data_IF_833944271339
#
_entry.id   IF_833944271339
#
_cell.length_a   1.000
_cell.length_b   1.000
_cell.length_c   1.000
_cell.angle_alpha   90.00
_cell.angle_beta   90.00
_cell.angle_gamma   90.00
#
_symmetry.space_group_name_H-M   'P 1'
#
loop_
_entity.id
_entity.type
_entity.pdbx_description
1 polymer ?
#
# COMPACT_ATOMS: atom_id res chain seq x y z
N UNK A 1 -12.20 -8.01 -18.04
CA UNK A 1 -11.26 -7.17 -16.97
C UNK A 1 -12.03 -5.79 -16.23
N UNK A 2 -13.37 -5.26 -15.87
CA UNK A 2 -13.76 -4.38 -15.49
C UNK A 2 -13.38 -4.41 -13.64
N UNK A 3 -12.87 -5.53 -13.38
CA UNK A 3 -12.82 -5.96 -11.81
C UNK A 3 -11.66 -5.22 -11.19
N UNK A 4 -10.12 -5.58 -11.85
CA UNK A 4 -9.01 -4.63 -11.51
C UNK A 4 -9.04 -3.31 -11.82
N UNK A 5 -9.96 -2.99 -13.21
CA UNK A 5 -10.18 -1.34 -13.20
C UNK A 5 -10.13 -0.30 -12.07
N UNK A 6 -10.99 -0.74 -11.15
CA UNK A 6 -11.10 0.01 -9.98
C UNK A 6 -10.57 -0.67 -8.63
N UNK A 7 -10.11 -1.98 -8.69
CA UNK A 7 -9.22 -2.39 -7.66
C UNK A 7 -7.86 -1.63 -7.21
N UNK A 8 -7.00 -1.01 -8.81
CA UNK A 8 -5.96 -0.27 -8.17
C UNK A 8 -6.39 0.88 -7.89
N UNK A 9 -7.13 1.73 -8.14
CA UNK A 9 -7.53 2.93 -7.86
C UNK A 9 -7.85 2.92 -6.45
N UNK A 10 -8.46 2.24 -5.97
CA UNK A 10 -9.12 1.53 -4.47
C UNK A 10 -7.97 1.21 -3.87
N UNK A 11 -6.90 0.55 -3.95
CA UNK A 11 -5.76 0.09 -3.40
C UNK A 11 -4.77 1.31 -3.13
N UNK A 12 -4.89 2.22 -3.93
CA UNK A 12 -3.69 3.48 -3.98
C UNK A 12 -4.27 4.44 -2.92
N UNK A 13 -6.02 4.65 -3.27
CA UNK A 13 -6.62 5.51 -2.34
C UNK A 13 -6.71 5.00 -0.92
N UNK A 14 -6.38 4.10 -0.61
CA UNK A 14 -6.31 3.16 0.80
C UNK A 14 -5.20 3.69 1.31
N UNK A 15 -4.54 3.23 0.54
CA UNK A 15 -2.81 3.38 0.58
C UNK A 15 -2.17 5.19 1.25
N UNK A 16 -3.09 5.87 0.79
CA UNK A 16 -2.94 7.38 0.70
C UNK A 16 -3.67 8.15 2.12
N UNK A 17 -4.60 7.26 2.44
CA UNK A 17 -5.25 7.55 3.63
C UNK A 17 -4.86 6.91 5.05
N UNK A 18 -3.93 5.73 4.73
CA UNK A 18 -3.65 5.31 5.80
C UNK A 18 -2.52 5.69 5.84
N UNK A 19 -1.69 6.38 4.72
CA UNK A 19 -0.64 7.08 5.41
C UNK A 19 -0.79 8.62 5.83
N UNK A 20 -1.58 9.33 5.70
CA UNK A 20 -2.02 10.75 6.13
C UNK A 20 -2.32 10.27 7.23
N UNK A 21 -3.30 9.32 7.88
CA UNK A 21 -3.76 8.73 9.14
C UNK A 21 -2.51 8.79 9.94
N UNK A 22 -1.72 7.87 9.34
CA UNK A 22 -0.50 7.36 9.86
C UNK A 22 0.15 8.38 11.15
N UNK A 23 0.64 9.91 9.55
CA UNK A 23 1.33 10.85 9.78
C UNK A 23 0.81 11.66 10.71
N UNK A 24 -0.61 11.61 10.58
CA UNK A 24 -1.32 12.64 11.53
C UNK A 24 -1.14 11.92 13.06
N UNK A 25 -1.47 10.50 12.91
CA UNK A 25 -1.16 9.69 14.54
C UNK A 25 0.03 10.13 15.04
N UNK A 26 1.03 9.57 13.94
CA UNK A 26 2.81 10.21 14.60
C UNK A 26 3.03 11.54 15.71
N UNK A 27 2.12 12.48 14.73
CA UNK A 27 2.12 14.02 15.18
C UNK A 27 1.59 13.99 16.50
N UNK A 28 0.32 13.39 16.77
CA UNK A 28 -0.72 13.74 17.76
C UNK A 28 -0.80 13.09 18.33
N UNK A 29 0.05 11.97 18.61
CA UNK A 29 0.14 10.81 19.19
C UNK A 29 0.36 11.55 21.04
N UNK A 30 -0.81 11.71 22.26
CA UNK A 30 -0.74 12.12 22.79
C UNK A 30 -0.02 11.12 24.32
N UNK A 31 0.21 9.85 24.05
CA UNK A 31 0.99 8.53 24.76
C UNK A 31 -0.31 7.88 25.72
N UNK A 32 -1.03 8.26 25.41
CA UNK A 32 -2.49 6.95 26.09
C UNK A 32 -1.68 5.63 25.26
N UNK A 33 -2.54 4.27 25.86
CA UNK A 33 -2.44 3.16 25.22
C UNK A 33 -3.02 3.09 24.14
N UNK A 34 -4.24 4.05 24.28
CA UNK A 34 -5.35 3.80 22.96
C UNK A 34 -4.66 4.59 21.81
N UNK A 35 -4.00 5.89 21.91
CA UNK A 35 -3.03 6.63 20.55
C UNK A 35 -2.03 5.68 20.29
N UNK A 36 -1.24 4.34 21.45
CA UNK A 36 -0.17 3.92 20.87
C UNK A 36 -0.82 2.63 20.13
N UNK A 37 -1.70 1.81 20.62
CA UNK A 37 -2.66 0.82 19.74
C UNK A 37 -3.05 1.34 18.51
N UNK A 38 -3.39 2.57 18.63
CA UNK A 38 -3.74 3.31 17.24
C UNK A 38 -3.19 3.29 16.06
N UNK A 39 -1.41 3.87 16.76
CA UNK A 39 -0.94 4.00 15.98
C UNK A 39 0.38 2.77 14.99
N UNK A 40 0.39 1.64 16.28
CA UNK A 40 0.90 0.49 15.45
C UNK A 40 -0.15 -0.30 14.52
N UNK A 41 -1.56 -0.31 14.74
CA UNK A 41 -2.45 -0.46 13.80
C UNK A 41 -2.36 0.29 12.30
N UNK A 42 -2.28 1.30 12.19
CA UNK A 42 -2.07 2.04 11.21
C UNK A 42 -0.56 1.72 10.96
N UNK A 43 0.75 2.20 11.26
CA UNK A 43 2.03 1.49 11.06
C UNK A 43 1.57 0.06 9.91
N UNK A 44 1.08 -1.07 10.57
CA UNK A 44 0.99 -2.29 10.02
C UNK A 44 0.07 -2.11 8.56
N UNK A 45 -1.09 -1.68 8.70
CA UNK A 45 -1.77 -1.07 7.55
C UNK A 45 -0.70 -0.39 6.42
N UNK A 46 0.04 0.65 6.68
CA UNK A 46 1.06 1.35 5.54
C UNK A 46 1.41 0.72 5.21
N UNK A 47 2.28 -0.45 6.32
CA UNK A 47 3.63 -1.22 5.58
C UNK A 47 3.08 -2.37 4.63
N UNK A 48 1.52 -2.95 4.85
CA UNK A 48 1.26 -3.83 4.05
C UNK A 48 0.90 -3.29 2.60
N UNK A 49 0.39 -1.80 2.37
CA UNK A 49 -0.49 -1.46 1.45
C UNK A 49 0.89 -0.91 0.56
N UNK A 50 2.20 -0.37 1.11
CA UNK A 50 3.36 -0.03 0.26
C UNK A 50 3.74 -1.72 -0.14
N UNK A 51 3.82 -2.92 0.39
CA UNK A 51 4.04 -3.58 -0.18
C UNK A 51 3.27 -4.39 -1.07
N UNK A 52 1.92 -4.23 -1.02
CA UNK A 52 0.72 -4.60 -2.68
C UNK A 52 1.27 -3.36 -3.78
N UNK A 53 1.69 -2.23 -3.61
CA UNK A 53 1.83 -1.75 -4.28
C UNK A 53 3.66 -2.26 -5.16
N UNK A 54 4.39 -2.76 -3.92
CA UNK A 54 5.82 -3.02 -4.47
C UNK A 54 5.50 -4.33 -5.69
N UNK A 55 4.80 -5.10 -4.77
CA UNK A 55 4.75 -6.44 -5.51
C UNK A 55 4.02 -6.63 -6.71
N UNK A 56 2.87 -5.68 -7.12
CA UNK A 56 2.07 -5.38 -8.13
C UNK A 56 3.21 -4.67 -9.55
N UNK A 57 4.26 -3.60 -8.99
CA UNK A 57 5.54 -3.39 -9.95
C UNK A 57 6.25 -4.55 -10.12
N UNK A 58 6.53 -5.40 -9.46
CA UNK A 58 7.65 -6.67 -9.27
C UNK A 58 6.59 -7.69 -10.75
N UNK A 59 5.39 -8.05 -10.32
CA UNK A 59 4.61 -8.63 -11.64
C UNK A 59 4.65 -8.09 -12.70
N UNK A 60 4.34 -6.59 -12.89
CA UNK A 60 4.67 -6.14 -14.33
C UNK A 60 5.67 -6.23 -14.53
N UNK A 61 7.11 -5.84 -14.28
CA UNK A 61 8.47 -5.98 -14.85
C UNK A 61 8.68 -7.19 -14.83
N UNK A 62 8.26 -8.26 -14.37
CA UNK A 62 8.27 -9.55 -14.61
C UNK A 62 7.70 -10.03 -16.03
N UNK A 63 6.31 -9.42 -16.22
CA UNK A 63 5.70 -9.78 -17.26
C UNK A 63 6.13 -9.22 -18.64
N UNK A 64 6.44 -8.00 -18.67
CA UNK A 64 7.46 -7.55 -19.55
C UNK A 64 8.65 -8.05 -20.03
N UNK A 65 9.25 -8.79 -18.76
CA UNK A 65 10.78 -9.14 -19.24
C UNK A 65 10.21 -10.72 -19.88
N UNK A 66 9.73 -11.03 -19.37
CA UNK A 66 9.16 -12.65 -20.18
C UNK A 66 8.43 -12.04 -21.66
N UNK A 67 8.02 -11.64 -21.80
CA UNK A 67 7.47 -10.72 -23.28
C UNK A 67 8.33 -10.67 -24.11
N UNK A 68 9.60 -9.84 -23.44
CA UNK A 68 10.51 -9.58 -24.33
C UNK A 68 11.77 -10.83 -24.34
N UNK A 69 11.59 -11.44 -23.39
CA UNK A 69 12.48 -12.47 -23.71
C UNK A 69 11.82 -13.69 -24.69
N UNK A 70 10.49 -13.73 -24.57
CA UNK A 70 9.54 -14.42 -25.62
C UNK A 70 10.21 -13.87 -27.06
N UNK A 71 10.36 -12.97 -27.45
CA UNK A 71 10.72 -12.25 -28.55
C UNK A 71 11.38 -13.53 -29.15
N UNK A 72 11.34 -13.70 -30.40
CA UNK A 72 12.88 -14.65 -30.97
C UNK A 72 13.66 -13.87 -31.88
#
# INVERSE_FOLDING_TARGET
MKYLEGFKDRVLSDARLVKRDYNYAAENNSGSEEDVELFFTLLKQHRTSEYIVQEQNRVKHMLLKSGLDSVP
#
